data_IF_575871862177
#
_entry.id   IF_575871862177
#
_cell.length_a   1.000
_cell.length_b   1.000
_cell.length_c   1.000
_cell.angle_alpha   90.00
_cell.angle_beta   90.00
_cell.angle_gamma   90.00
#
_symmetry.space_group_name_H-M   'P 1'
#
loop_
_entity.id
_entity.type
_entity.pdbx_description
1 polymer ?
#
# COMPACT_ATOMS: atom_id res chain seq x y z
N UNK A 1 12.82 22.69 23.57
CA UNK A 1 12.37 21.63 22.49
C UNK A 1 12.39 22.12 21.27
N UNK A 2 13.17 23.16 20.76
CA UNK A 2 13.36 23.35 19.33
C UNK A 2 14.28 22.58 18.73
N UNK A 3 15.38 22.50 19.43
CA UNK A 3 16.46 21.63 18.42
C UNK A 3 16.06 20.60 17.58
N UNK A 4 15.40 20.16 18.09
CA UNK A 4 14.98 18.22 16.62
C UNK A 4 14.30 18.94 15.69
N UNK A 5 13.66 20.14 15.37
CA UNK A 5 13.03 19.78 14.53
C UNK A 5 13.39 20.51 13.10
N UNK A 6 14.88 21.47 13.09
CA UNK A 6 15.62 21.65 11.93
C UNK A 6 16.09 20.09 11.37
N UNK A 7 16.73 19.19 12.37
CA UNK A 7 17.62 18.32 11.53
C UNK A 7 16.06 17.08 11.60
N UNK A 8 15.70 16.89 12.01
CA UNK A 8 13.94 15.80 11.58
C UNK A 8 13.17 16.15 10.66
N UNK A 9 13.12 17.54 10.42
CA UNK A 9 12.94 18.14 9.03
C UNK A 9 13.84 18.17 7.90
N UNK A 10 14.34 18.13 8.01
CA UNK A 10 15.84 17.98 6.85
C UNK A 10 15.39 16.39 6.72
N UNK A 11 15.89 15.78 7.60
CA UNK A 11 15.81 14.79 7.32
C UNK A 11 14.54 13.53 6.43
N UNK A 12 13.39 13.98 7.40
CA UNK A 12 12.15 13.38 6.78
C UNK A 12 11.62 13.74 5.54
N UNK A 13 11.89 15.19 5.07
CA UNK A 13 11.71 15.87 4.02
C UNK A 13 12.66 15.35 2.64
N UNK A 14 14.27 15.26 3.20
CA UNK A 14 14.85 14.62 2.47
C UNK A 14 14.84 13.34 1.68
N UNK A 15 14.32 12.20 3.16
CA UNK A 15 14.09 10.98 2.62
C UNK A 15 12.73 10.67 2.02
N UNK A 16 11.53 11.57 2.26
CA UNK A 16 10.76 11.51 1.37
C UNK A 16 10.73 11.69 -0.40
N UNK A 17 11.33 12.84 -0.31
CA UNK A 17 11.73 13.42 -1.42
C UNK A 17 12.78 12.33 -2.30
N UNK A 18 13.48 11.61 -1.46
CA UNK A 18 14.40 10.43 -2.38
C UNK A 18 13.48 9.59 -2.68
N UNK A 19 12.64 8.91 -1.98
CA UNK A 19 11.83 8.10 -2.20
C UNK A 19 11.36 8.12 -3.54
N UNK A 20 10.78 9.18 -3.30
CA UNK A 20 9.89 10.06 -5.06
C UNK A 20 10.88 9.92 -5.78
N UNK A 21 11.70 10.35 -5.82
CA UNK A 21 13.08 10.24 -6.96
C UNK A 21 14.43 10.70 -6.63
N UNK A 22 15.06 9.94 -6.15
CA UNK A 22 16.63 10.29 -5.97
C UNK A 22 17.27 11.05 -6.36
N UNK A 23 17.19 10.86 -7.78
CA UNK A 23 18.29 11.22 -8.83
C UNK A 23 17.51 13.24 -8.79
N UNK A 24 16.50 13.43 -8.95
CA UNK A 24 15.88 14.61 -8.69
C UNK A 24 16.36 15.22 -7.60
N UNK A 25 16.10 14.75 -6.26
CA UNK A 25 16.65 14.98 -4.93
C UNK A 25 18.29 15.73 -4.84
N UNK A 26 19.06 14.77 -5.32
CA UNK A 26 20.52 15.23 -5.43
C UNK A 26 20.48 15.86 -6.50
N UNK A 27 20.31 16.30 -7.16
CA UNK A 27 20.71 17.06 -8.35
C UNK A 27 20.13 18.66 -8.07
N UNK A 28 19.00 18.61 -7.29
CA UNK A 28 17.96 19.68 -6.79
C UNK A 28 19.05 20.42 -5.44
N UNK A 29 19.48 19.24 -4.35
CA UNK A 29 19.79 19.74 -3.47
C UNK A 29 21.41 20.15 -4.06
N UNK A 30 22.37 19.54 -4.80
CA UNK A 30 23.47 20.14 -5.36
C UNK A 30 23.53 21.24 -6.30
N UNK A 31 22.59 21.63 -6.90
CA UNK A 31 22.46 22.78 -8.26
C UNK A 31 22.43 24.32 -6.70
N UNK A 32 21.48 24.06 -5.93
CA UNK A 32 20.58 24.67 -5.16
C UNK A 32 22.23 25.20 -4.24
N UNK A 33 22.78 23.82 -3.62
CA UNK A 33 24.20 24.69 -2.23
C UNK A 33 25.07 25.17 -3.68
N UNK A 34 25.32 24.95 -4.87
CA UNK A 34 26.25 25.38 -5.97
C UNK A 34 25.82 27.21 -6.11
N UNK A 35 24.35 27.56 -6.77
CA UNK A 35 23.52 28.51 -6.54
C UNK A 35 23.92 29.73 -5.22
N UNK A 36 23.88 28.76 -4.18
CA UNK A 36 23.72 30.04 -2.94
C UNK A 36 22.59 29.82 -2.59
N UNK A 37 21.00 28.84 -3.66
CA UNK A 37 19.72 29.30 -3.23
C UNK A 37 19.73 28.71 -1.43
N UNK A 38 20.64 27.67 -1.49
CA UNK A 38 20.30 26.99 0.15
C UNK A 38 21.80 27.43 1.03
N UNK A 39 21.37 27.40 2.47
CA UNK A 39 23.02 27.45 3.17
C UNK A 39 23.95 26.16 3.22
N UNK A 40 24.87 26.40 3.32
CA UNK A 40 25.81 25.55 3.63
C UNK A 40 25.49 24.18 4.08
N UNK A 41 25.55 23.19 3.05
CA UNK A 41 25.36 21.60 3.65
C UNK A 41 25.93 21.24 4.69
N UNK A 42 26.33 20.53 5.42
CA UNK A 42 27.19 20.13 6.60
C UNK A 42 28.27 19.32 5.81
N UNK A 43 29.40 19.08 6.29
CA UNK A 43 30.58 18.66 5.75
C UNK A 43 30.44 17.34 4.95
N UNK A 44 29.91 16.25 5.32
CA UNK A 44 29.35 14.92 5.02
C UNK A 44 28.75 15.37 3.45
N UNK A 45 27.93 16.08 3.40
CA UNK A 45 27.50 16.45 2.37
C UNK A 45 27.64 17.25 1.37
N UNK A 46 29.20 18.40 1.74
CA UNK A 46 29.56 18.86 0.75
C UNK A 46 29.85 18.33 -0.21
N UNK A 47 30.07 17.08 -0.64
CA UNK A 47 30.27 16.37 -2.39
C UNK A 47 29.16 16.48 -3.27
N UNK A 48 27.66 16.75 -2.60
CA UNK A 48 26.59 17.22 -3.36
C UNK A 48 26.60 17.73 -4.36
N UNK A 49 27.49 19.05 -3.98
CA UNK A 49 27.31 20.66 -4.72
C UNK A 49 28.49 20.30 -5.90
N UNK A 50 29.67 19.05 -6.47
CA UNK A 50 30.56 18.66 -7.21
C UNK A 50 29.60 18.63 -8.59
N UNK A 51 30.37 19.42 -9.79
CA UNK A 51 29.23 19.64 -10.98
C UNK A 51 29.83 18.17 -11.44
N UNK A 52 30.52 17.27 -11.32
CA UNK A 52 29.93 15.98 -11.62
C UNK A 52 29.23 15.21 -11.42
N UNK A 53 29.11 15.43 -10.08
CA UNK A 53 27.92 14.35 -9.40
C UNK A 53 26.82 14.90 -9.72
N UNK A 54 26.65 16.40 -9.87
CA UNK A 54 25.61 17.18 -10.33
C UNK A 54 24.93 17.03 -11.46
N UNK A 55 26.00 17.04 -12.26
CA UNK A 55 25.74 16.22 -13.72
C UNK A 55 24.94 14.87 -14.07
N UNK A 56 25.81 14.15 -13.42
CA UNK A 56 25.33 12.60 -13.48
C UNK A 56 23.89 12.78 -12.78
N UNK A 57 23.46 13.14 -11.68
CA UNK A 57 22.14 12.86 -11.40
C UNK A 57 21.46 13.28 -11.61
N UNK A 58 21.85 14.76 -12.68
CA UNK A 58 20.76 15.37 -13.10
C UNK A 58 20.43 14.38 -15.17
N UNK A 59 21.35 14.16 -15.06
CA UNK A 59 21.40 12.82 -16.40
C UNK A 59 20.43 11.46 -16.16
N UNK A 60 20.70 11.10 -14.70
CA UNK A 60 19.86 9.86 -14.14
C UNK A 60 18.36 10.54 -13.88
N UNK A 61 18.63 11.90 -13.56
CA UNK A 61 17.02 12.37 -13.05
C UNK A 61 16.10 11.98 -14.43
N UNK A 62 17.04 12.82 -16.11
CA UNK A 62 16.57 12.78 -17.07
C UNK A 62 16.06 11.49 -17.66
N UNK A 63 16.76 10.18 -17.78
CA UNK A 63 16.51 8.80 -17.59
C UNK A 63 15.09 8.46 -16.62
N UNK A 64 15.22 9.00 -15.65
CA UNK A 64 14.47 8.39 -14.77
C UNK A 64 13.02 9.07 -15.17
N UNK A 65 13.06 10.41 -15.67
CA UNK A 65 11.71 11.46 -15.97
C UNK A 65 11.15 10.53 -17.48
N UNK A 66 11.98 9.93 -18.30
CA UNK A 66 11.60 9.87 -19.60
C UNK A 66 11.30 8.11 -19.54
N UNK A 67 11.67 7.42 -18.50
CA UNK A 67 11.42 5.94 -18.46
C UNK A 67 10.01 5.96 -17.69
N UNK A 68 9.80 7.02 -16.93
CA UNK A 68 8.45 7.10 -16.21
C UNK A 68 7.15 7.41 -17.16
N UNK A 69 7.30 7.58 -18.28
CA UNK A 69 6.39 7.74 -19.49
C UNK A 69 6.01 6.51 -20.43
N UNK A 70 7.06 5.41 -19.84
CA UNK A 70 7.03 3.87 -20.96
C UNK A 70 6.65 3.21 -20.05
N UNK A 71 5.45 2.81 -20.39
CA UNK A 71 4.29 1.67 -19.76
C UNK A 71 5.44 0.99 -19.68
N UNK A 72 5.49 -0.48 -18.48
CA UNK A 72 6.15 -1.50 -18.28
C UNK A 72 7.33 -1.12 -17.62
N UNK A 73 8.11 -0.19 -18.45
CA UNK A 73 9.80 0.05 -18.11
C UNK A 73 10.17 1.04 -16.95
N UNK A 74 8.75 1.64 -17.13
CA UNK A 74 8.45 2.50 -15.68
C UNK A 74 8.59 1.30 -14.44
N UNK A 75 7.96 0.26 -14.41
CA UNK A 75 7.96 -0.49 -13.28
C UNK A 75 8.87 -1.29 -13.21
N UNK A 76 10.15 -2.18 -14.22
CA UNK A 76 11.14 -2.35 -14.28
C UNK A 76 11.91 -1.40 -13.20
N UNK A 77 11.96 0.02 -13.63
CA UNK A 77 13.18 0.77 -13.11
C UNK A 77 12.36 0.86 -11.49
N UNK A 78 11.13 1.43 -11.05
CA UNK A 78 10.53 0.83 -9.96
C UNK A 78 10.96 0.01 -9.26
N UNK A 79 10.94 -1.48 -9.54
CA UNK A 79 11.63 -2.65 -8.63
C UNK A 79 13.04 -2.54 -8.49
N UNK A 80 13.94 -1.69 -9.54
CA UNK A 80 15.28 -1.73 -9.10
C UNK A 80 15.23 -0.82 -8.21
N UNK A 81 14.92 0.22 -7.95
CA UNK A 81 15.33 1.29 -7.21
C UNK A 81 14.40 1.10 -5.95
N UNK A 82 13.70 0.04 -5.67
CA UNK A 82 13.18 -0.65 -4.27
C UNK A 82 14.53 -0.59 -3.55
N UNK A 83 15.54 -0.83 -4.15
CA UNK A 83 16.69 -1.52 -3.38
C UNK A 83 17.77 -0.49 -3.39
N UNK A 84 17.53 0.39 -4.10
CA UNK A 84 18.42 1.53 -4.20
C UNK A 84 17.97 2.88 -3.90
N UNK A 85 17.27 3.23 -3.55
CA UNK A 85 16.32 4.80 -3.05
C UNK A 85 16.51 4.39 -1.27
N UNK A 86 16.18 3.62 -0.72
CA UNK A 86 16.20 3.29 0.97
C UNK A 86 17.35 3.26 1.50
N UNK A 87 18.46 2.27 0.86
CA UNK A 87 19.70 2.89 1.38
C UNK A 87 20.42 4.44 0.90
N UNK A 88 20.05 5.20 -0.07
CA UNK A 88 20.50 6.10 -0.47
C UNK A 88 19.82 7.34 0.26
N UNK A 89 18.83 7.08 0.25
CA UNK A 89 18.36 8.15 1.53
C UNK A 89 18.49 7.94 3.09
N UNK A 90 19.28 6.69 3.53
CA UNK A 90 19.58 6.28 4.90
C UNK A 90 21.32 6.89 4.75
N UNK A 91 21.90 6.63 4.10
CA UNK A 91 23.05 7.43 3.39
C UNK A 91 23.09 9.22 3.50
N UNK A 92 22.03 9.39 2.88
CA UNK A 92 21.91 11.33 2.90
C UNK A 92 21.63 11.44 4.40
N UNK A 93 20.76 10.80 4.83
CA UNK A 93 20.12 11.05 6.68
C UNK A 93 21.10 11.12 7.26
N UNK A 94 22.20 9.93 7.82
CA UNK A 94 23.52 9.59 7.90
C UNK A 94 24.36 11.02 7.72
N UNK A 95 24.69 11.43 6.72
CA UNK A 95 25.20 12.91 6.55
C UNK A 95 24.50 14.07 6.89
N UNK A 96 23.27 14.19 6.52
CA UNK A 96 22.33 15.66 7.58
C UNK A 96 22.90 15.47 8.77
N UNK A 97 23.17 14.24 9.92
CA UNK A 97 22.95 14.07 11.11
C UNK A 97 24.49 13.87 11.48
N UNK A 98 25.44 14.24 10.66
CA UNK A 98 26.58 14.19 11.05
C UNK A 98 27.30 14.79 12.47
N UNK A 99 26.54 15.44 12.48
CA UNK A 99 27.01 16.58 14.06
C UNK A 99 26.73 15.55 15.42
N UNK A 100 26.02 14.61 15.19
CA UNK A 100 25.03 13.93 16.20
C UNK A 100 26.09 12.64 16.68
N UNK A 101 25.69 12.21 17.39
CA UNK A 101 26.52 10.98 18.46
C UNK A 101 26.05 9.46 17.07
N UNK A 102 26.67 8.33 17.17
CA UNK A 102 26.68 7.49 15.88
C UNK A 102 25.51 6.76 15.87
N UNK A 103 24.85 6.75 17.64
CA UNK A 103 23.17 6.07 17.46
C UNK A 103 22.61 6.64 16.91
N UNK A 104 22.34 8.12 16.92
CA UNK A 104 21.59 9.00 16.68
C UNK A 104 21.20 9.03 15.15
N UNK A 105 22.52 9.02 14.75
CA UNK A 105 22.83 8.72 13.00
C UNK A 105 22.63 7.60 12.57
N UNK A 106 22.78 6.59 13.25
CA UNK A 106 22.23 5.15 12.79
C UNK A 106 20.08 5.10 12.85
N UNK A 107 20.07 5.62 13.90
CA UNK A 107 18.69 5.46 14.20
C UNK A 107 17.91 6.63 13.00
N UNK A 108 18.63 7.78 12.67
CA UNK A 108 18.03 8.38 12.02
C UNK A 108 18.23 7.88 10.28
N UNK A 109 19.22 7.42 9.67
CA UNK A 109 19.28 6.51 8.51
C UNK A 109 18.60 5.60 8.21
N UNK A 110 17.98 5.37 9.48
CA UNK A 110 17.18 4.01 9.65
C UNK A 110 15.91 4.51 9.17
N UNK A 111 15.19 5.61 10.35
CA UNK A 111 14.02 6.42 9.70
C UNK A 111 13.96 6.94 8.29
N UNK A 112 15.18 7.21 7.68
CA UNK A 112 15.32 8.02 6.63
C UNK A 112 15.08 7.25 5.35
N UNK A 113 15.67 5.63 5.41
CA UNK A 113 15.35 4.58 4.40
C UNK A 113 13.98 4.14 4.48
N UNK A 114 13.24 4.03 6.08
CA UNK A 114 11.78 3.62 6.08
C UNK A 114 11.23 4.92 5.33
N UNK A 115 11.22 6.19 5.62
CA UNK A 115 10.44 7.07 4.97
C UNK A 115 10.58 6.77 3.14
N UNK A 116 11.64 6.73 2.80
CA UNK A 116 11.82 7.32 1.39
C UNK A 116 11.72 5.45 1.06
N UNK A 117 11.34 4.38 1.23
CA UNK A 117 10.88 3.00 1.03
C UNK A 117 9.54 3.40 1.07
N UNK A 118 8.42 3.93 2.06
CA UNK A 118 7.10 4.23 2.24
C UNK A 118 6.45 5.51 0.67
N UNK A 119 7.46 6.50 0.66
CA UNK A 119 7.21 7.13 -0.14
C UNK A 119 7.31 6.61 -2.09
N UNK A 120 8.43 5.73 -1.96
CA UNK A 120 8.33 4.82 -3.47
C UNK A 120 7.45 3.91 -3.60
N UNK A 121 6.93 3.42 -2.43
CA UNK A 121 5.90 1.90 -2.34
C UNK A 121 4.74 3.00 -2.54
N UNK A 122 4.13 3.68 -2.24
CA UNK A 122 3.45 4.59 -2.34
C UNK A 122 3.23 5.20 -3.80
N UNK A 123 4.30 5.51 -4.54
CA UNK A 123 4.70 6.03 -6.13
C UNK A 123 4.26 4.61 -6.64
N UNK A 124 4.85 3.67 -6.39
CA UNK A 124 4.86 1.97 -7.37
C UNK A 124 3.13 2.05 -6.77
N UNK A 125 2.53 1.79 -5.67
CA UNK A 125 0.97 1.66 -5.52
C UNK A 125 0.13 2.52 -6.20
N UNK A 126 0.48 3.81 -6.57
CA UNK A 126 -0.04 4.53 -7.24
C UNK A 126 -0.46 4.03 -9.02
N UNK A 127 0.91 3.90 -9.23
CA UNK A 127 1.29 3.44 -10.63
C UNK A 127 0.68 2.60 -10.81
N UNK A 128 0.04 1.34 -10.36
CA UNK A 128 -0.67 0.13 -10.49
C UNK A 128 -1.67 0.42 -10.54
N UNK A 129 -2.33 1.68 -9.84
CA UNK A 129 -4.11 2.30 -9.19
C UNK A 129 -4.31 2.80 -10.86
N UNK A 130 -3.29 3.30 -11.44
CA UNK A 130 -3.37 4.51 -12.65
C UNK A 130 -3.68 3.31 -13.62
N UNK A 131 -2.36 2.22 -14.46
CA UNK A 131 -2.26 1.57 -15.12
C UNK A 131 -3.56 0.49 -15.44
N UNK A 132 -4.60 0.43 -13.69
CA UNK A 132 -5.45 -0.70 -13.78
C UNK A 132 -6.89 0.16 -13.94
N UNK A 133 -6.53 1.58 -14.10
CA UNK A 133 -7.86 2.46 -14.02
C UNK A 133 -8.02 3.36 -15.57
N UNK A 134 -9.21 3.93 -15.85
CA UNK A 134 -9.11 4.84 -16.93
C UNK A 134 -8.29 6.75 -17.05
N UNK A 135 -7.48 6.53 -15.61
CA UNK A 135 -6.64 7.35 -15.74
C UNK A 135 -5.43 7.54 -15.82
N UNK A 136 -4.99 6.27 -16.85
CA UNK A 136 -3.60 6.23 -17.51
C UNK A 136 -3.32 7.58 -18.56
N UNK A 137 -4.16 7.63 -18.95
CA UNK A 137 -3.84 8.90 -19.90
C UNK A 137 -3.06 10.12 -18.66
N UNK A 138 -3.53 10.62 -17.79
CA UNK A 138 -2.83 11.54 -16.61
C UNK A 138 -1.78 11.12 -16.38
N UNK A 139 -1.06 9.82 -16.30
CA UNK A 139 0.18 8.98 -16.02
C UNK A 139 1.19 9.75 -15.83
N UNK A 140 1.54 10.22 -17.24
CA UNK A 140 2.50 11.53 -17.76
C UNK A 140 2.67 12.98 -16.95
N UNK A 141 1.14 13.44 -16.32
CA UNK A 141 1.54 14.53 -15.32
C UNK A 141 1.34 14.20 -13.90
N UNK A 142 1.03 13.29 -13.45
CA UNK A 142 1.03 12.82 -12.37
C UNK A 142 2.28 12.54 -12.11
N UNK A 143 3.49 11.92 -13.31
CA UNK A 143 5.00 11.75 -12.86
C UNK A 143 5.57 13.21 -12.78
N UNK A 144 5.30 13.81 -13.76
CA UNK A 144 5.69 15.28 -13.38
C UNK A 144 5.48 15.95 -11.92
N UNK A 145 4.13 15.79 -11.29
CA UNK A 145 4.23 15.93 -10.30
C UNK A 145 4.40 15.75 -8.95
N UNK A 146 5.24 14.27 -9.30
CA UNK A 146 5.89 13.91 -8.30
C UNK A 146 7.33 14.19 -8.18
N UNK A 147 7.79 14.34 -9.17
CA UNK A 147 9.14 14.92 -9.97
C UNK A 147 9.72 16.37 -9.45
N UNK A 148 8.05 17.19 -9.46
CA UNK A 148 8.28 18.63 -9.27
C UNK A 148 8.20 18.42 -7.35
N UNK A 149 7.36 17.91 -7.25
CA UNK A 149 7.32 17.32 -5.21
C UNK A 149 8.50 16.97 -5.14
N UNK A 150 9.41 16.16 -5.54
CA UNK A 150 10.48 15.53 -5.14
C UNK A 150 11.30 16.61 -5.05
N UNK A 151 11.37 17.91 -5.90
CA UNK A 151 12.55 18.67 -6.52
C UNK A 151 12.15 19.98 -5.11
N UNK A 152 10.78 20.40 -5.11
CA UNK A 152 10.55 21.50 -4.47
C UNK A 152 10.53 20.95 -3.19
N UNK A 153 10.67 19.82 -2.50
CA UNK A 153 10.63 19.51 -0.87
C UNK A 153 11.74 19.01 -0.42
N UNK A 154 12.96 18.78 -1.52
CA UNK A 154 13.82 18.52 -1.64
C UNK A 154 14.72 20.44 -1.01
N UNK A 155 14.09 20.95 -1.38
CA UNK A 155 14.80 22.79 -1.53
C UNK A 155 14.56 23.26 -0.26
N UNK A 156 12.83 22.68 0.06
CA UNK A 156 11.91 23.18 1.03
C UNK A 156 12.31 22.72 2.26
N UNK A 157 13.36 21.01 2.34
CA UNK A 157 13.46 20.78 3.53
C UNK A 157 15.00 21.26 4.21
N UNK A 158 15.68 21.65 3.76
CA UNK A 158 16.92 22.47 4.14
C UNK A 158 16.66 23.92 4.31
N UNK A 159 15.78 24.55 3.66
CA UNK A 159 15.23 26.34 3.98
C UNK A 159 14.13 26.39 4.70
N UNK A 160 13.29 25.58 4.67
CA UNK A 160 12.07 25.65 5.87
C UNK A 160 11.90 23.92 6.72
N UNK A 161 12.69 23.87 7.37
CA UNK A 161 12.65 22.37 7.55
C UNK A 161 11.47 22.13 8.43
N UNK A 162 10.44 22.55 8.89
CA UNK A 162 9.44 22.71 10.01
C UNK A 162 8.08 22.37 9.27
N UNK A 163 8.18 23.25 7.34
CA UNK A 163 7.38 22.85 6.17
C UNK A 163 7.17 21.47 5.87
N UNK A 164 8.70 20.97 5.59
CA UNK A 164 9.48 20.09 4.72
C UNK A 164 8.17 18.62 6.01
N UNK A 165 8.69 19.21 6.93
CA UNK A 165 8.21 18.42 8.09
C UNK A 165 7.17 17.92 8.18
N UNK A 166 5.90 18.73 8.28
CA UNK A 166 4.68 18.70 7.91
C UNK A 166 4.36 18.14 6.61
N UNK A 167 4.63 18.74 5.91
CA UNK A 167 4.50 18.12 4.17
C UNK A 167 4.74 16.69 4.13
N UNK A 168 6.05 16.25 3.80
CA UNK A 168 6.44 14.80 4.50
C UNK A 168 5.82 13.93 5.48
N UNK A 169 5.94 14.60 6.65
CA UNK A 169 4.69 13.67 8.04
C UNK A 169 3.43 13.51 7.43
N UNK A 170 2.57 14.34 6.50
CA UNK A 170 1.33 14.26 6.22
C UNK A 170 1.13 13.26 5.36
N UNK A 171 2.40 13.74 3.94
CA UNK A 171 1.69 12.34 3.20
C UNK A 171 2.23 11.19 3.54
N UNK A 172 3.37 10.91 4.48
CA UNK A 172 3.64 9.76 5.18
C UNK A 172 2.22 9.36 5.68
N UNK A 173 2.04 9.84 6.53
CA UNK A 173 0.79 9.53 7.34
C UNK A 173 -0.74 9.16 6.56
N UNK A 174 -0.80 9.58 5.68
CA UNK A 174 -1.80 9.00 4.11
C UNK A 174 -1.07 7.94 3.47
N UNK A 175 0.01 7.84 3.42
CA UNK A 175 0.38 6.80 3.07
C UNK A 175 0.48 5.00 4.42
N UNK A 176 0.68 5.64 5.20
CA UNK A 176 0.35 4.75 6.34
C UNK A 176 -0.91 4.29 6.75
N UNK A 177 -2.07 5.12 6.24
CA UNK A 177 -2.93 5.38 6.65
C UNK A 177 -4.26 4.44 5.44
N UNK A 178 -3.88 4.83 4.20
CA UNK A 178 -4.32 4.15 2.59
C UNK A 178 -3.51 3.15 2.65
N UNK A 179 -2.37 2.97 2.64
CA UNK A 179 -1.39 1.65 1.64
C UNK A 179 -2.16 0.36 2.83
N UNK A 180 -2.18 0.08 3.84
CA UNK A 180 -3.04 -1.20 4.43
C UNK A 180 -4.20 -1.49 3.01
N UNK A 181 -4.79 -0.33 3.12
CA UNK A 181 -6.81 -1.11 2.31
C UNK A 181 -5.96 -1.27 1.00
N UNK A 182 -5.60 -0.37 0.10
CA UNK A 182 -5.03 -0.38 -1.08
C UNK A 182 -4.08 -1.98 -1.30
N UNK A 183 -3.51 -2.29 -0.40
CA UNK A 183 -2.44 -3.04 -0.48
C UNK A 183 -3.38 -4.56 0.06
N UNK A 184 -4.31 -3.97 0.63
CA UNK A 184 -5.74 -5.80 0.43
C UNK A 184 -6.72 -5.39 -0.68
N UNK A 185 -6.82 -4.65 -1.23
CA UNK A 185 -7.43 -4.83 -2.32
C UNK A 185 -7.05 -5.29 -3.54
N UNK A 186 -5.34 -4.69 -3.95
CA UNK A 186 -4.40 -5.32 -4.45
C UNK A 186 -4.38 -6.81 -4.59
N UNK A 187 -4.03 -7.63 -3.38
CA UNK A 187 -4.18 -8.67 -2.78
C UNK A 187 -5.45 -9.42 -3.47
N UNK A 188 -6.87 -8.68 -3.11
CA UNK A 188 -7.90 -9.36 -3.40
C UNK A 188 -8.14 -9.16 -5.25
N UNK A 189 -7.54 -8.96 -5.86
CA UNK A 189 -7.40 -8.44 -7.16
C UNK A 189 -6.69 -9.52 -7.70
N UNK A 190 -5.58 -10.07 -7.32
CA UNK A 190 -5.16 -11.20 -7.50
C UNK A 190 -5.29 -12.44 -7.04
N UNK A 191 -5.86 -12.66 -5.85
CA UNK A 191 -6.51 -13.57 -5.54
C UNK A 191 -8.15 -13.95 -6.69
N UNK A 192 -8.41 -13.12 -7.15
CA UNK A 192 -9.76 -13.12 -7.69
C UNK A 192 -9.14 -13.52 -9.51
N UNK A 193 -8.25 -12.95 -10.20
CA UNK A 193 -8.10 -13.23 -10.99
C UNK A 193 -7.55 -14.52 -11.28
N UNK A 194 -6.54 -15.27 -9.84
CA UNK A 194 -6.46 -16.55 -9.57
C UNK A 194 -8.24 -17.69 -9.43
N UNK A 195 -8.81 -17.11 -9.26
CA UNK A 195 -10.12 -17.56 -9.04
C UNK A 195 -10.61 -17.74 -10.07
N UNK A 196 -10.66 -16.62 -10.89
CA UNK A 196 -11.33 -16.68 -12.46
C UNK A 196 -11.17 -17.82 -13.41
N UNK A 197 -9.89 -17.53 -13.08
CA UNK A 197 -8.52 -18.64 -13.98
C UNK A 197 -9.08 -20.22 -13.86
N UNK A 198 -8.97 -20.45 -12.41
CA UNK A 198 -9.45 -21.67 -12.06
C UNK A 198 -10.79 -22.31 -12.56
N UNK A 199 -11.57 -21.08 -12.73
CA UNK A 199 -12.98 -21.55 -13.39
C UNK A 199 -13.04 -22.39 -14.74
N UNK A 200 -12.09 -22.27 -15.58
CA UNK A 200 -12.16 -22.42 -16.35
C UNK A 200 -12.25 -24.14 -16.21
N UNK A 201 -11.10 -25.01 -15.26
CA UNK A 201 -10.93 -25.84 -14.96
C UNK A 201 -11.80 -26.73 -14.36
N UNK A 202 -12.61 -25.59 -13.14
CA UNK A 202 -13.37 -26.97 -12.43
C UNK A 202 -14.55 -25.82 -11.97
N UNK A 203 -15.76 -26.20 -12.32
CA UNK A 203 -16.89 -25.41 -11.38
C UNK A 203 -16.80 -25.01 -10.12
N UNK A 204 -16.96 -23.70 -9.71
CA UNK A 204 -17.54 -22.98 -8.67
C UNK A 204 -18.38 -24.06 -7.91
N UNK A 205 -17.95 -24.31 -6.28
CA UNK A 205 -18.63 -25.00 -5.30
C UNK A 205 -18.19 -24.23 -3.83
N UNK A 206 -19.37 -24.55 -3.24
CA UNK A 206 -18.98 -24.40 -1.92
C UNK A 206 -17.66 -25.32 -1.47
N UNK A 207 -16.78 -25.51 -0.90
CA UNK A 207 -15.92 -25.88 -0.18
C UNK A 207 -16.30 -26.37 1.23
N UNK A 208 -15.49 -27.63 1.39
CA UNK A 208 -15.95 -28.33 2.86
C UNK A 208 -14.80 -27.90 3.80
N UNK A 209 -15.02 -27.80 5.19
CA UNK A 209 -14.36 -28.16 6.30
C UNK A 209 -13.07 -28.25 6.33
N UNK A 210 -12.84 -29.38 5.84
CA UNK A 210 -11.93 -29.47 5.51
C UNK A 210 -10.44 -28.77 4.71
N UNK A 211 -11.15 -28.72 3.40
CA UNK A 211 -10.73 -27.93 2.42
C UNK A 211 -9.88 -26.88 3.07
N UNK A 212 -10.35 -25.94 4.03
CA UNK A 212 -9.97 -24.78 4.69
C UNK A 212 -8.76 -24.86 5.10
N UNK A 213 -7.53 -24.18 5.06
CA UNK A 213 -6.30 -24.01 5.97
C UNK A 213 -6.41 -24.74 7.19
N UNK A 214 -5.54 -25.06 7.46
CA UNK A 214 -5.86 -25.86 9.23
C UNK A 214 -5.59 -24.61 10.07
N UNK A 215 -5.35 -23.83 9.86
CA UNK A 215 -5.59 -22.67 11.10
C UNK A 215 -6.78 -22.03 11.13
N UNK A 216 -7.16 -21.78 9.86
CA UNK A 216 -9.18 -21.50 9.65
C UNK A 216 -9.92 -22.22 10.36
N UNK A 217 -9.54 -23.80 10.11
CA UNK A 217 -10.40 -25.07 10.20
C UNK A 217 -10.33 -25.20 11.98
N UNK A 218 -9.07 -24.80 12.74
CA UNK A 218 -9.39 -24.64 13.82
C UNK A 218 -10.36 -23.74 14.47
N UNK A 219 -10.70 -22.71 13.95
CA UNK A 219 -11.63 -21.59 14.20
C UNK A 219 -13.08 -22.35 14.79
N UNK A 220 -13.33 -23.46 13.54
CA UNK A 220 -14.62 -24.08 13.13
C UNK A 220 -14.55 -25.20 14.63
N UNK A 221 -15.22 -25.01 15.15
CA UNK A 221 -15.08 -26.31 16.32
C UNK A 221 -15.34 -27.81 15.70
N UNK A 222 -15.38 -28.68 16.46
CA UNK A 222 -15.77 -30.16 16.10
C UNK A 222 -16.81 -30.21 15.23
N UNK A 223 -16.86 -30.88 13.90
CA UNK A 223 -18.23 -31.14 13.49
C UNK A 223 -19.43 -31.93 14.50
N UNK A 224 -20.88 -30.84 14.51
CA UNK A 224 -21.29 -31.43 14.91
C UNK A 224 -22.21 -32.63 14.44
N UNK A 225 -22.46 -33.87 14.35
CA UNK A 225 -22.63 -34.72 13.47
C UNK A 225 -24.21 -34.81 13.24
N UNK A 226 -25.06 -33.70 14.09
CA UNK A 226 -26.63 -33.74 14.34
C UNK A 226 -26.57 -32.34 13.26
N UNK A 227 -25.46 -31.24 13.15
CA UNK A 227 -25.61 -30.30 12.33
C UNK A 227 -25.03 -30.22 10.83
N UNK A 228 -25.93 -29.29 10.18
CA UNK A 228 -25.23 -29.08 8.82
C UNK A 228 -23.74 -29.26 8.87
N UNK A 229 -22.93 -29.31 7.60
CA UNK A 229 -21.66 -29.37 7.79
C UNK A 229 -21.37 -27.73 7.52
N UNK A 230 -20.08 -26.85 7.60
CA UNK A 230 -19.96 -25.68 7.77
C UNK A 230 -19.37 -25.38 6.18
N UNK A 231 -20.03 -25.27 5.48
CA UNK A 231 -19.43 -24.53 3.88
C UNK A 231 -19.09 -23.37 3.97
N UNK A 232 -17.41 -23.01 2.99
CA UNK A 232 -17.48 -22.18 2.77
C UNK A 232 -16.97 -21.91 1.23
N UNK A 233 -16.49 -20.44 1.29
CA UNK A 233 -15.81 -19.91 0.17
C UNK A 233 -14.75 -18.53 0.46
N UNK A 234 -14.18 -19.00 -0.31
CA UNK A 234 -13.11 -17.48 -0.54
C UNK A 234 -13.77 -16.59 -0.85
N UNK A 235 -13.42 -15.02 0.19
CA UNK A 235 -14.37 -14.19 -0.17
C UNK A 235 -13.03 -12.76 0.70
N UNK A 236 -13.58 -11.49 0.02
CA UNK A 236 -12.97 -10.35 1.07
C UNK A 236 -13.97 -9.33 1.70
N UNK A 237 -14.33 -8.94 2.94
CA UNK A 237 -15.09 -7.85 2.96
C UNK A 237 -14.73 -6.56 3.69
N UNK A 238 -15.81 -5.35 3.29
CA UNK A 238 -15.81 -4.21 3.71
C UNK A 238 -16.86 -3.72 4.51
N UNK A 239 -16.46 -3.14 5.42
CA UNK A 239 -18.08 -2.38 6.54
C UNK A 239 -18.39 -3.26 7.05
N UNK A 240 -17.39 -4.20 7.50
CA UNK A 240 -17.33 -4.95 8.80
C UNK A 240 -16.79 -4.79 10.24
N UNK A 241 -17.37 -4.50 11.50
CA UNK A 241 -17.02 -3.78 12.00
C UNK A 241 -15.51 -4.46 13.19
N UNK A 242 -15.14 -3.18 13.11
CA UNK A 242 -13.35 -3.52 13.53
C UNK A 242 -12.58 -4.29 12.29
N UNK A 243 -13.20 -4.47 10.55
CA UNK A 243 -13.04 -5.13 10.12
C UNK A 243 -12.20 -4.03 8.78
N UNK A 244 -11.65 -3.09 8.87
CA UNK A 244 -11.17 -2.19 7.46
C UNK A 244 -11.30 -2.90 6.23
N UNK A 245 -11.73 -1.73 5.13
CA UNK A 245 -11.96 -2.66 3.82
C UNK A 245 -10.88 -3.36 2.95
N UNK A 246 -11.52 -4.15 2.42
CA UNK A 246 -11.01 -5.09 1.45
C UNK A 246 -10.39 -6.32 1.90
N UNK A 247 -10.82 -6.44 3.33
CA UNK A 247 -10.02 -7.69 4.59
C UNK A 247 -10.58 -8.75 3.97
N UNK A 248 -9.50 -9.69 3.36
CA UNK A 248 -8.76 -10.82 2.67
C UNK A 248 -9.46 -12.15 3.24
N UNK A 249 -10.24 -13.06 2.90
CA UNK A 249 -10.60 -14.44 3.83
C UNK A 249 -11.34 -15.46 3.53
N UNK A 250 -12.44 -15.81 4.13
CA UNK A 250 -13.31 -16.77 4.26
C UNK A 250 -14.43 -16.75 4.35
N UNK A 251 -15.51 -16.34 3.65
CA UNK A 251 -17.25 -16.53 4.37
C UNK A 251 -17.31 -18.21 4.74
N UNK A 252 -17.80 -17.92 5.33
CA UNK A 252 -18.74 -19.42 6.06
C UNK A 252 -19.65 -19.68 6.55
N UNK A 253 -20.73 -20.38 6.24
CA UNK A 253 -22.09 -20.13 6.56
C UNK A 253 -22.07 -21.58 7.29
N UNK A 254 -22.48 -22.04 8.75
CA UNK A 254 -22.62 -22.66 9.70
C UNK A 254 -23.97 -22.60 9.97
N UNK A 255 -24.38 -23.47 10.98
CA UNK A 255 -25.99 -24.07 11.72
C UNK A 255 -25.86 -22.97 12.16
N UNK A 256 -25.20 -22.06 13.46
CA UNK A 256 -25.44 -20.78 14.23
C UNK A 256 -25.42 -19.41 12.78
N UNK A 257 -25.24 -19.48 11.70
CA UNK A 257 -25.20 -18.20 10.78
C UNK A 257 -24.18 -18.11 10.37
N UNK A 258 -23.69 -16.78 9.04
CA UNK A 258 -22.47 -16.82 8.67
C UNK A 258 -21.48 -16.49 9.19
N UNK A 259 -20.40 -16.25 8.92
CA UNK A 259 -18.77 -15.76 9.66
C UNK A 259 -18.09 -15.97 8.69
N UNK A 260 -17.24 -15.13 9.07
CA UNK A 260 -16.38 -14.77 8.61
C UNK A 260 -14.69 -14.96 8.70
N UNK A 261 -13.81 -15.82 8.18
CA UNK A 261 -12.59 -16.00 8.94
C UNK A 261 -11.34 -14.83 8.33
N UNK A 262 -10.32 -14.69 8.53
CA UNK A 262 -9.56 -13.79 8.33
C UNK A 262 -8.57 -14.08 9.03
N UNK A 263 -7.10 -13.60 9.07
CA UNK A 263 -6.26 -12.95 9.32
C UNK A 263 -5.60 -11.58 9.70
N UNK A 264 -5.05 -11.95 11.25
CA UNK A 264 -4.33 -10.14 11.07
C UNK A 264 -2.98 -10.85 11.59
N UNK A 265 -1.69 -10.22 10.74
CA UNK A 265 -0.23 -10.56 11.42
C UNK A 265 0.03 -12.09 11.97
N UNK A 266 -0.47 -12.87 11.07
CA UNK A 266 -0.58 -14.35 10.92
C UNK A 266 -1.61 -14.88 11.42
N UNK A 267 -2.24 -14.69 13.15
CA UNK A 267 -3.44 -14.92 13.88
C UNK A 267 -4.48 -15.16 13.26
N UNK A 268 -5.11 -16.59 12.76
CA UNK A 268 -6.40 -16.61 12.69
C UNK A 268 -7.64 -15.93 13.39
N UNK A 269 -8.47 -15.36 13.04
CA UNK A 269 -9.50 -15.05 13.69
C UNK A 269 -11.06 -14.98 13.04
N UNK A 270 -12.05 -15.26 13.74
CA UNK A 270 -13.22 -15.00 13.23
C UNK A 270 -14.21 -14.04 13.45
N UNK A 271 -15.13 -13.28 12.66
CA UNK A 271 -16.01 -12.47 12.59
C UNK A 271 -17.27 -13.16 12.90
N UNK A 272 -18.55 -12.57 13.47
CA UNK A 272 -19.39 -13.08 12.72
C UNK A 272 -20.00 -11.69 11.72
N UNK A 273 -20.82 -12.62 11.05
CA UNK A 273 -21.70 -11.51 9.86
C UNK A 273 -22.63 -11.07 10.74
N UNK A 274 -23.31 -9.86 10.26
CA UNK A 274 -24.79 -9.41 10.68
C UNK A 274 -25.18 -10.15 9.69
N UNK A 275 -26.39 -10.30 10.34
CA UNK A 275 -27.96 -11.48 10.08
C UNK A 275 -28.59 -10.30 9.26
N UNK A 276 -28.81 -10.10 7.94
CA UNK A 276 -28.90 -8.83 7.53
C UNK A 276 -29.48 -9.36 6.18
N UNK A 277 -30.68 -9.16 5.49
CA UNK A 277 -31.00 -9.41 4.13
C UNK A 277 -29.46 -8.69 3.21
N UNK A 278 -29.65 -9.45 2.16
CA UNK A 278 -29.17 -8.90 1.07
C UNK A 278 -29.40 -8.00 0.31
N UNK A 279 -29.12 -6.84 0.26
CA UNK A 279 -29.68 -5.06 -0.11
C UNK A 279 -29.32 -5.24 -1.83
N UNK A 280 -28.23 -5.71 -2.10
CA UNK A 280 -27.92 -5.66 -3.61
C UNK A 280 -27.21 -6.49 -4.13
N UNK A 281 -26.94 -7.24 -5.50
CA UNK A 281 -25.96 -8.02 -6.01
C UNK A 281 -25.34 -7.20 -6.91
N UNK A 282 -24.40 -7.48 -7.34
CA UNK A 282 -23.77 -6.84 -8.50
C UNK A 282 -22.52 -8.22 -9.44
N UNK A 283 -22.78 -8.76 -10.43
CA UNK A 283 -21.69 -9.97 -10.48
C UNK A 283 -21.17 -8.97 -11.50
N UNK A 284 -20.01 -9.43 -10.57
CA UNK A 284 -18.56 -8.66 -11.64
C UNK A 284 -17.84 -9.59 -12.49
N UNK A 285 -17.07 -9.47 -13.20
CA UNK A 285 -16.19 -9.64 -13.97
C UNK A 285 -15.07 -11.07 -12.79
N UNK A 286 -14.73 -10.24 -11.92
CA UNK A 286 -13.59 -10.80 -11.00
C UNK A 286 -13.99 -11.39 -9.99
N UNK A 287 -15.19 -10.46 -9.31
CA UNK A 287 -16.41 -10.35 -8.20
C UNK A 287 -17.49 -10.86 -7.84
N UNK A 288 -17.92 -11.41 -7.35
CA UNK A 288 -19.81 -10.93 -7.20
C UNK A 288 -19.48 -10.06 -5.72
N UNK A 289 -20.41 -8.84 -6.07
CA UNK A 289 -20.17 -7.95 -4.86
C UNK A 289 -22.03 -8.05 -4.14
N UNK A 290 -22.00 -8.33 -2.88
CA UNK A 290 -23.07 -8.93 -2.45
C UNK A 290 -22.89 -7.67 -1.16
N UNK A 291 -24.00 -6.56 -1.02
CA UNK A 291 -24.45 -6.15 -0.16
C UNK A 291 -25.36 -5.86 0.72
N UNK A 292 -24.89 -6.20 2.68
CA UNK A 292 -26.29 -6.95 3.32
C UNK A 292 -26.46 -5.18 3.88
N UNK A 293 -27.57 -5.35 4.48
CA UNK A 293 -28.49 -4.60 4.58
C UNK A 293 -28.45 -4.47 6.03
N UNK A 294 -27.33 -3.70 6.21
CA UNK A 294 -26.86 -3.65 7.99
C UNK A 294 -27.45 -2.31 8.66
N UNK A 295 -28.25 -2.30 9.79
CA UNK A 295 -28.36 -1.02 10.52
C UNK A 295 -27.02 0.40 10.74
N UNK A 296 -27.22 1.46 9.94
CA UNK A 296 -26.05 2.55 10.20
C UNK A 296 -25.00 2.47 9.20
N UNK A 297 -24.55 1.34 8.79
CA UNK A 297 -23.27 0.82 7.54
C UNK A 297 -23.69 -0.16 6.67
N UNK A 298 -22.79 0.02 5.78
CA UNK A 298 -22.80 -1.36 4.42
C UNK A 298 -22.37 -2.06 4.64
N UNK A 299 -22.40 -3.36 4.86
CA UNK A 299 -21.29 -4.47 4.96
C UNK A 299 -21.34 -5.15 3.37
N UNK A 300 -20.39 -5.26 2.61
CA UNK A 300 -20.26 -5.69 1.38
C UNK A 300 -19.13 -6.54 1.23
N UNK A 301 -19.60 -7.84 0.90
CA UNK A 301 -18.97 -9.06 0.49
C UNK A 301 -18.50 -9.17 -1.06
N UNK A 302 -17.48 -9.67 -1.07
CA UNK A 302 -16.49 -9.65 -2.55
C UNK A 302 -15.97 -11.28 -2.59
N UNK A 303 -17.30 -12.26 -2.89
CA UNK A 303 -17.35 -13.59 -3.86
C UNK A 303 -16.58 -13.47 -4.61
N UNK A 304 -15.59 -14.34 -4.69
CA UNK A 304 -14.41 -15.04 -5.72
C UNK A 304 -15.24 -15.82 -6.51
N UNK A 305 -14.82 -16.11 -7.71
CA UNK A 305 -15.36 -16.60 -8.91
C UNK A 305 -15.39 -18.45 -8.71
N UNK A 306 -14.62 -18.35 -7.99
CA UNK A 306 -14.33 -19.76 -7.88
C UNK A 306 -14.95 -20.59 -6.73
N UNK A 307 -16.01 -19.91 -5.86
CA UNK A 307 -16.72 -20.26 -5.21
C UNK A 307 -18.27 -20.68 -5.68
N UNK A 308 -18.83 -21.34 -4.53
CA UNK A 308 -20.66 -21.77 -5.24
C UNK A 308 -21.53 -20.54 -6.09
N UNK A 309 -22.12 -20.97 -7.01
CA UNK A 309 -23.21 -20.11 -8.03
C UNK A 309 -24.03 -18.88 -6.94
N UNK A 310 -23.44 -17.20 -7.45
CA UNK A 310 -23.93 -16.43 -6.53
C UNK A 310 -25.22 -16.95 -6.27
N UNK A 311 -26.63 -17.04 -6.82
CA UNK A 311 -28.14 -17.62 -6.47
C UNK A 311 -28.01 -18.47 -5.13
N UNK A 312 -26.96 -19.97 -5.26
CA UNK A 312 -27.30 -20.66 -4.08
C UNK A 312 -26.42 -19.72 -3.06
N UNK A 313 -25.45 -18.50 -2.96
CA UNK A 313 -24.57 -18.36 -2.03
C UNK A 313 -25.89 -17.10 -1.25
N UNK A 314 -26.63 -16.78 -1.85
CA UNK A 314 -27.39 -15.85 -1.08
C UNK A 314 -28.34 -16.22 -0.67
N UNK A 315 -29.20 -17.61 -1.33
CA UNK A 315 -30.16 -18.22 -0.89
C UNK A 315 -29.74 -18.52 0.43
N UNK A 316 -28.44 -18.94 1.03
CA UNK A 316 -27.92 -19.47 1.91
C UNK A 316 -27.45 -17.86 2.89
N UNK A 317 -26.98 -17.22 2.58
CA UNK A 317 -27.48 -16.09 3.38
C UNK A 317 -28.73 -15.54 3.98
N UNK A 318 -29.44 -15.43 3.05
CA UNK A 318 -31.11 -14.93 3.86
C UNK A 318 -31.80 -16.46 4.56
N UNK A 319 -31.38 -17.63 4.67
CA UNK A 319 -31.74 -18.37 4.95
C UNK A 319 -31.34 -18.29 6.46
N UNK A 320 -30.67 -17.80 6.88
CA UNK A 320 -29.80 -17.37 8.18
C UNK A 320 -29.78 -16.20 8.97
N UNK A 321 -30.59 -15.16 8.09
CA UNK A 321 -31.10 -14.08 8.70
C UNK A 321 -32.75 -14.24 9.57
N UNK A 322 -32.66 -13.57 10.23
CA UNK A 322 -34.03 -13.67 11.48
C UNK A 322 -35.06 -13.48 10.31
#
# INVERSE_FOLDING_TARGET
>A
MSGWLIPLGQLLGISFATGLNLYATVAAIGLAARLGWIPALPPELAGLGNWLLVATATLLFLVEFFVDKIRYVDSIWDTLHTFIRPPAAALLGMGLLGGLPIEARIGGATLAGAAAFIAHGTKAGLRLAIHASSLGRAGPAISVAEDALAIGLAILAIRYPAAALVLAGGWIGVAVLVGPRLWRAFVLGIRALHARGHRFIAPGRWRERDELPARMRSLLGPPDLAAPAPRATRAAVSGLDGLGAYRNGWLVVTADGPVFLYRTLLRPRVAPLPRAAVARVRSGVLTDVVELDTPGRRCTLYLLKDGPPLELAIADLNTTAP
#
